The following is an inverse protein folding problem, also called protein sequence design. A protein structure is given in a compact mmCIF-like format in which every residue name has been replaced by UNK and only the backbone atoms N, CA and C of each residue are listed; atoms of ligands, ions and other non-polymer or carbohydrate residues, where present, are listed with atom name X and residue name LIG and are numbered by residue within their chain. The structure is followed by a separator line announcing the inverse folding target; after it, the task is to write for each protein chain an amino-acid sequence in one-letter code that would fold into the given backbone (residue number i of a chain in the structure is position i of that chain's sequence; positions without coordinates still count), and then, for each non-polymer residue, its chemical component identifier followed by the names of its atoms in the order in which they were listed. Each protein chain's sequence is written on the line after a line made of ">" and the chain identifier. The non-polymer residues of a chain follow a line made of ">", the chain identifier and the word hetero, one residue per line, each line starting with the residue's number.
data_IF_362966843453
#
_entry.id   IF_362966843453
#
_cell.length_a   1.000
_cell.length_b   1.000
_cell.length_c   1.000
_cell.angle_alpha   90.00
_cell.angle_beta   90.00
_cell.angle_gamma   90.00
#
_symmetry.space_group_name_H-M   'P 1'
#
loop_
_entity.id
_entity.type
_entity.pdbx_description
1 polymer ?
#
# COMPACT_ATOMS: atom_id res chain seq x y z
N UNK A 1 -19.54 17.07 -3.05
CA UNK A 1 -18.40 16.21 -2.94
C UNK A 1 -17.78 15.93 -3.95
N UNK A 2 -16.64 15.31 -3.73
CA UNK A 2 -15.23 15.07 -4.38
C UNK A 2 -15.42 13.33 -4.26
N UNK A 3 -15.79 12.26 -5.21
CA UNK A 3 -15.28 11.42 -4.80
C UNK A 3 -14.55 10.92 -6.33
N UNK A 4 -13.56 10.16 -5.65
CA UNK A 4 -12.42 9.98 -6.59
C UNK A 4 -12.57 8.01 -6.98
N UNK A 5 -12.85 7.98 -7.90
CA UNK A 5 -12.03 6.42 -8.67
C UNK A 5 -11.02 6.34 -9.42
N UNK A 6 -10.59 5.42 -8.35
CA UNK A 6 -9.08 5.39 -9.02
C UNK A 6 -9.21 3.95 -9.79
N UNK A 7 -8.82 3.74 -11.11
CA UNK A 7 -8.85 2.13 -11.86
C UNK A 7 -7.59 2.00 -12.63
N UNK A 8 -6.79 1.01 -12.21
CA UNK A 8 -5.88 0.82 -13.12
C UNK A 8 -6.23 -0.35 -13.96
N UNK A 9 -5.47 -0.32 -15.14
CA UNK A 9 -5.63 -1.35 -16.06
C UNK A 9 -4.07 -1.41 -17.24
N UNK A 10 -4.39 -3.15 -17.87
CA UNK A 10 -3.21 -2.92 -18.78
C UNK A 10 -3.33 -2.48 -19.61
N UNK A 11 -2.78 -1.95 -20.20
CA UNK A 11 -2.43 -1.29 -22.03
C UNK A 11 -1.51 -2.67 -22.90
N UNK A 12 -1.93 -2.66 -24.20
CA UNK A 12 -0.93 -3.61 -25.24
C UNK A 12 0.59 -3.02 -25.13
N UNK A 13 0.79 -2.20 -24.12
CA UNK A 13 2.43 -1.73 -23.99
C UNK A 13 2.68 -2.54 -22.57
N UNK A 14 1.67 -3.21 -21.79
CA UNK A 14 2.37 -3.16 -20.15
C UNK A 14 2.32 -2.40 -19.04
N UNK A 15 2.09 -0.79 -20.13
CA UNK A 15 2.18 -0.12 -19.06
C UNK A 15 0.78 0.18 -17.39
N UNK A 16 0.36 0.49 -16.97
CA UNK A 16 -0.53 1.06 -15.85
C UNK A 16 -1.12 1.89 -16.45
N UNK A 17 -2.14 2.00 -16.65
CA UNK A 17 -3.61 2.88 -17.73
C UNK A 17 -3.84 3.44 -16.24
N UNK A 18 -4.09 4.91 -15.41
CA UNK A 18 -4.71 5.14 -14.64
C UNK A 18 -5.88 5.96 -15.02
N UNK A 19 -6.81 6.23 -14.42
CA UNK A 19 -8.20 6.79 -15.05
C UNK A 19 -8.76 7.34 -13.26
N UNK A 20 -8.71 8.78 -13.29
CA UNK A 20 -10.18 9.36 -12.48
C UNK A 20 -10.85 9.59 -12.79
N UNK A 21 -12.40 9.27 -12.05
CA UNK A 21 -13.55 9.58 -12.16
C UNK A 21 -13.68 11.11 -10.95
N UNK A 22 -14.34 12.24 -11.40
CA UNK A 22 -14.71 13.46 -10.38
C UNK A 22 -16.06 13.13 -10.66
N UNK A 23 -17.02 13.24 -9.43
CA UNK A 23 -17.99 13.56 -9.63
C UNK A 23 -18.50 15.12 -9.81
N UNK A 24 -17.32 15.96 -9.30
CA UNK A 24 -17.57 17.51 -9.63
C UNK A 24 -17.82 17.96 -10.88
N UNK A 25 -17.01 17.34 -12.01
CA UNK A 25 -17.20 17.26 -13.13
C UNK A 25 -17.71 15.96 -14.05
N UNK A 26 -17.79 14.97 -13.45
CA UNK A 26 -18.94 14.29 -14.26
C UNK A 26 -18.23 13.55 -15.18
N UNK A 27 -17.17 13.44 -15.30
CA UNK A 27 -16.07 12.79 -16.41
C UNK A 27 -14.96 12.25 -15.61
N UNK A 28 -14.48 10.71 -16.61
CA UNK A 28 -13.51 10.17 -16.80
C UNK A 28 -12.56 11.17 -17.06
N UNK A 29 -11.21 11.10 -16.59
CA UNK A 29 -10.11 11.41 -17.05
C UNK A 29 -8.71 10.61 -16.83
N UNK A 30 -8.05 10.47 -18.09
CA UNK A 30 -6.61 9.23 -17.95
C UNK A 30 -5.70 10.33 -17.71
N UNK A 31 -5.03 10.05 -16.16
CA UNK A 31 -3.71 10.23 -15.72
C UNK A 31 -2.71 9.48 -16.36
N UNK A 32 -2.04 10.03 -17.19
CA UNK A 32 -0.88 9.49 -18.24
C UNK A 32 0.49 9.66 -17.29
N UNK A 33 0.73 8.39 -16.74
CA UNK A 33 2.00 8.17 -15.94
C UNK A 33 2.76 7.02 -16.54
N UNK A 34 4.08 7.32 -17.06
CA UNK A 34 4.83 6.73 -17.96
C UNK A 34 5.24 5.51 -17.13
N UNK A 35 5.77 6.05 -16.20
CA UNK A 35 6.57 5.13 -14.99
C UNK A 35 6.23 3.66 -14.34
N UNK A 36 4.96 3.33 -14.65
CA UNK A 36 4.46 2.05 -13.80
C UNK A 36 4.05 1.16 -14.42
N UNK A 37 4.71 0.21 -14.88
CA UNK A 37 4.58 -1.36 -14.92
C UNK A 37 4.18 -2.09 -13.60
N UNK A 38 3.11 -2.18 -12.93
CA UNK A 38 2.73 -2.64 -11.41
C UNK A 38 1.74 -3.96 -11.25
N UNK A 39 2.23 -4.95 -10.44
CA UNK A 39 1.26 -5.65 -10.21
C UNK A 39 0.85 -5.51 -8.81
N UNK A 40 -0.83 -5.44 -8.58
CA UNK A 40 -1.99 -4.81 -7.74
C UNK A 40 -2.17 -6.43 -7.02
N UNK A 41 -1.52 -6.62 -5.73
CA UNK A 41 -2.30 -7.73 -4.78
C UNK A 41 -3.66 -7.33 -4.36
N UNK A 42 -4.68 -8.55 -3.73
CA UNK A 42 -5.96 -7.94 -3.92
C UNK A 42 -5.91 -7.56 -1.81
N UNK A 43 -6.41 -6.48 -1.80
CA UNK A 43 -6.65 -6.02 -0.72
C UNK A 43 -5.38 -4.95 0.01
N UNK A 44 -4.67 -4.05 -1.29
CA UNK A 44 -3.71 -3.43 -0.58
C UNK A 44 -3.88 -1.99 -0.62
N UNK A 45 -4.87 -1.65 -0.42
CA UNK A 45 -5.62 -0.06 -0.52
C UNK A 45 -5.55 0.32 1.29
N UNK A 46 -5.18 1.51 0.90
CA UNK A 46 -5.85 2.24 2.85
C UNK A 46 -5.34 4.22 2.18
N UNK A 47 -6.24 4.85 2.86
CA UNK A 47 -6.62 5.84 2.93
C UNK A 47 -5.55 6.60 4.39
N UNK A 48 -4.84 7.47 3.78
CA UNK A 48 -4.61 7.79 4.77
C UNK A 48 -3.21 9.47 4.86
N UNK A 49 -3.18 10.66 5.60
CA UNK A 49 -2.79 11.97 5.29
C UNK A 49 -3.27 12.12 4.19
N UNK A 50 -4.42 12.45 3.66
CA UNK A 50 -4.74 13.00 2.37
C UNK A 50 -4.56 12.66 0.96
N UNK A 51 -3.69 10.75 1.02
CA UNK A 51 -3.47 10.01 -0.04
C UNK A 51 -3.96 8.77 -0.41
N UNK A 52 -4.35 8.41 -0.96
CA UNK A 52 -4.75 7.26 -1.30
C UNK A 52 -3.29 6.28 -1.62
N UNK A 53 -3.57 4.88 -1.33
CA UNK A 53 -1.87 4.11 -1.05
C UNK A 53 -2.20 2.69 -1.48
N UNK A 54 -1.46 2.20 -2.04
CA UNK A 54 -1.03 1.10 -2.65
C UNK A 54 -0.05 0.03 -2.23
N UNK A 55 0.41 -0.85 -1.80
CA UNK A 55 0.99 -1.97 -1.37
C UNK A 55 0.82 -2.96 -3.38
N UNK A 56 2.10 -2.57 -3.94
CA UNK A 56 2.59 -2.85 -5.39
C UNK A 56 3.50 -3.19 -5.58
N UNK A 57 4.16 -4.34 -5.96
CA UNK A 57 5.27 -4.76 -6.91
C UNK A 57 5.37 -4.19 -8.44
N UNK A 58 6.76 -4.02 -8.54
CA UNK A 58 7.42 -3.69 -9.42
C UNK A 58 7.32 -4.75 -10.90
N UNK A 59 6.70 -4.75 -11.76
CA UNK A 59 6.80 -5.77 -13.04
C UNK A 59 8.31 -5.36 -13.66
N UNK A 60 9.26 -5.84 -13.53
CA UNK A 60 10.67 -6.28 -14.18
C UNK A 60 10.49 -7.56 -14.29
N UNK A 61 11.68 -7.79 -15.61
CA UNK A 61 11.70 -8.88 -16.28
C UNK A 61 12.21 -10.24 -15.38
N UNK A 62 13.02 -9.88 -14.28
CA UNK A 62 13.98 -10.25 -13.05
C UNK A 62 12.78 -10.44 -11.98
N UNK A 63 12.56 -12.01 -11.88
CA UNK A 63 11.44 -12.85 -11.08
C UNK A 63 11.29 -11.91 -9.33
N UNK A 64 12.23 -10.98 -9.60
CA UNK A 64 12.55 -10.64 -7.56
C UNK A 64 12.22 -9.18 -7.73
N UNK A 65 10.47 -8.80 -7.89
CA UNK A 65 10.02 -7.82 -7.77
C UNK A 65 10.09 -7.36 -5.88
N UNK A 66 10.33 -6.08 -5.74
CA UNK A 66 11.00 -5.42 -4.66
C UNK A 66 9.21 -5.29 -4.22
N UNK A 67 8.94 -5.22 -3.15
CA UNK A 67 7.91 -4.22 -3.13
C UNK A 67 7.69 -2.86 -2.80
N UNK A 68 6.94 -2.10 -3.04
CA UNK A 68 6.62 -0.54 -2.91
C UNK A 68 5.52 -0.22 -2.28
N UNK A 69 5.40 0.65 -1.77
CA UNK A 69 3.93 1.69 -1.62
C UNK A 69 3.94 2.83 -2.47
N UNK A 70 2.71 2.68 -3.38
CA UNK A 70 2.18 3.93 -3.98
C UNK A 70 1.78 4.29 -3.32
N UNK A 71 1.63 5.67 -3.66
CA UNK A 71 0.27 6.86 -3.16
C UNK A 71 0.45 7.55 -3.93
N UNK A 72 -0.72 8.32 -4.30
CA UNK A 72 -1.95 8.85 -4.92
C UNK A 72 -2.39 10.25 -4.65
N UNK A 73 -1.69 11.44 -3.94
CA UNK A 73 -1.74 12.65 -3.39
C UNK A 73 -3.16 13.46 -4.10
N UNK A 74 -4.28 13.27 -3.04
CA UNK A 74 -5.59 13.87 -3.61
C UNK A 74 -5.77 15.01 -3.89
N UNK A 75 -5.12 16.25 -3.34
CA UNK A 75 -5.17 17.54 -3.32
C UNK A 75 -4.20 17.87 -4.92
N UNK A 76 -2.87 17.12 -4.96
CA UNK A 76 -2.00 17.16 -6.35
C UNK A 76 -2.28 16.43 -7.34
N UNK A 77 -3.11 15.57 -7.27
CA UNK A 77 -3.36 14.82 -7.80
C UNK A 77 -2.21 13.80 -8.93
N UNK A 78 -0.65 13.70 -7.81
CA UNK A 78 0.56 13.08 -7.81
C UNK A 78 0.63 11.72 -7.70
N UNK A 79 1.05 10.93 -8.84
CA UNK A 79 1.98 9.86 -7.64
C UNK A 79 3.34 10.14 -7.45
N UNK A 80 3.64 9.41 -5.92
CA UNK A 80 4.53 9.38 -5.53
C UNK A 80 4.50 7.83 -4.61
N UNK A 81 5.98 7.86 -4.92
CA UNK A 81 6.48 6.75 -3.67
C UNK A 81 6.56 6.70 -2.24
N UNK A 82 5.88 6.53 -1.18
CA UNK A 82 6.19 6.08 -0.07
C UNK A 82 6.88 5.41 0.31
N UNK A 83 8.11 5.18 1.76
CA UNK A 83 9.11 4.39 2.52
C UNK A 83 8.64 3.24 2.82
N UNK A 84 9.11 1.98 2.55
CA UNK A 84 8.91 0.81 3.04
C UNK A 84 9.98 0.90 4.27
N UNK A 85 8.93 0.00 5.24
CA UNK A 85 10.01 -0.34 6.23
C UNK A 85 11.17 -1.16 5.70
N UNK A 86 12.31 -1.33 6.51
CA UNK A 86 13.63 -2.04 6.32
C UNK A 86 13.38 -3.45 6.76
N UNK A 87 12.73 -4.22 5.97
CA UNK A 87 12.15 -5.67 6.39
C UNK A 87 12.90 -6.89 5.79
N UNK A 88 14.30 -7.30 6.04
CA UNK A 88 14.97 -8.30 5.82
C UNK A 88 14.24 -9.59 5.50
N UNK A 89 14.23 -10.40 4.58
CA UNK A 89 13.72 -12.00 4.59
C UNK A 89 12.05 -12.02 5.18
N UNK A 90 11.73 -11.14 4.69
CA UNK A 90 9.90 -10.90 4.65
C UNK A 90 9.19 -10.50 3.60
N UNK A 91 8.11 -11.38 3.23
CA UNK A 91 7.05 -10.51 2.28
C UNK A 91 5.96 -9.57 3.02
N UNK A 92 5.80 -8.95 2.51
CA UNK A 92 4.46 -8.06 3.20
C UNK A 92 3.61 -8.26 1.90
N UNK A 93 2.02 -8.51 2.80
CA UNK A 93 0.91 -9.01 1.58
C UNK A 93 -0.11 -8.33 1.90
N UNK A 94 -0.29 -7.45 3.19
CA UNK A 94 -1.51 -6.58 3.40
C UNK A 94 -1.00 -5.73 4.11
N UNK A 95 -1.71 -4.41 3.64
CA UNK A 95 -2.02 -2.89 3.79
C UNK A 95 -2.95 -2.61 3.93
N UNK A 96 -2.77 -1.42 5.12
CA UNK A 96 -3.94 -0.83 5.52
C UNK A 96 -4.26 0.04 6.76
N UNK A 97 -4.94 1.25 7.28
CA UNK A 97 -4.23 2.05 7.98
C UNK A 97 -5.13 1.21 9.42
N UNK A 98 -4.29 1.54 10.31
CA UNK A 98 -4.07 0.91 12.00
C UNK A 98 -3.90 2.56 13.06
N UNK A 99 -4.88 2.65 13.07
CA UNK A 99 -5.30 3.74 14.44
C UNK A 99 -5.07 4.92 13.99
N UNK A 100 -4.92 5.23 12.61
CA UNK A 100 -4.74 6.41 11.99
C UNK A 100 -3.48 6.02 11.47
N UNK A 101 -2.39 5.16 11.27
CA UNK A 101 -1.59 5.16 10.73
C UNK A 101 -1.44 4.45 9.74
N UNK A 102 -0.20 4.20 8.50
CA UNK A 102 -0.40 3.79 7.61
C UNK A 102 0.32 2.08 8.33
N UNK A 103 0.45 0.53 8.24
CA UNK A 103 0.39 -0.54 8.50
C UNK A 103 0.62 -1.26 7.87
N UNK A 104 1.41 -2.50 7.77
CA UNK A 104 2.26 -3.28 6.45
C UNK A 104 2.22 -4.59 7.86
N UNK A 105 1.44 -5.77 7.44
CA UNK A 105 1.72 -7.16 7.84
C UNK A 105 2.45 -8.04 6.86
N UNK A 106 3.65 -8.52 7.80
CA UNK A 106 4.61 -9.14 6.99
C UNK A 106 4.96 -10.33 7.63
N UNK A 107 4.62 -11.84 6.35
CA UNK A 107 5.20 -12.84 6.83
C UNK A 107 6.48 -13.69 6.49
N UNK A 108 7.39 -14.60 7.06
CA UNK A 108 8.26 -14.97 6.77
C UNK A 108 8.27 -15.81 5.68
N UNK A 109 9.21 -16.23 4.21
CA UNK A 109 8.76 -17.02 3.57
C UNK A 109 8.35 -18.34 3.85
N UNK A 110 9.31 -19.31 4.77
CA UNK A 110 8.75 -20.52 5.41
C UNK A 110 7.57 -20.67 6.22
N UNK A 111 6.93 -19.59 6.38
CA UNK A 111 5.83 -19.96 7.27
C UNK A 111 5.78 -20.47 8.82
N UNK A 112 6.76 -20.90 9.51
CA UNK A 112 7.09 -21.01 10.36
C UNK A 112 7.53 -20.19 11.43
N UNK A 113 7.59 -18.95 10.99
CA UNK A 113 8.03 -18.09 12.35
C UNK A 113 6.01 -17.27 12.58
N UNK A 114 5.65 -16.54 13.52
CA UNK A 114 4.86 -15.48 13.69
C UNK A 114 5.31 -14.41 12.68
N UNK A 115 3.84 -13.79 11.67
CA UNK A 115 3.72 -12.42 10.99
C UNK A 115 3.87 -11.54 12.21
N UNK A 116 4.43 -10.47 11.68
CA UNK A 116 4.89 -8.92 12.17
C UNK A 116 3.89 -8.08 11.52
N UNK A 117 3.39 -7.47 12.42
CA UNK A 117 2.70 -5.96 12.15
C UNK A 117 3.40 -4.82 12.76
N UNK A 118 3.69 -4.05 11.54
CA UNK A 118 4.40 -2.59 11.08
C UNK A 118 3.61 -1.75 11.30
N UNK A 119 3.71 -0.68 11.52
CA UNK A 119 3.29 0.77 11.75
C UNK A 119 3.96 1.88 11.66
N UNK A 120 3.95 2.50 10.16
CA UNK A 120 4.68 4.14 10.20
C UNK A 120 3.86 5.29 10.90
N UNK A 121 4.72 5.18 12.81
CA UNK A 121 4.73 6.21 13.29
C UNK A 121 4.34 7.57 12.89
N UNK A 122 5.65 8.31 11.71
CA UNK A 122 5.80 9.20 11.14
C UNK A 122 5.71 9.15 9.94
N UNK A 123 4.45 10.01 9.21
CA UNK A 123 4.28 9.54 7.70
C UNK A 123 5.27 10.26 6.89
N UNK A 124 5.92 9.68 6.13
CA UNK A 124 6.91 9.54 4.77
C UNK A 124 8.15 9.65 5.41
N UNK A 125 8.39 9.05 6.46
CA UNK A 125 9.64 8.41 7.03
C UNK A 125 9.89 7.15 7.24
N UNK A 126 11.31 6.60 6.79
CA UNK A 126 11.33 5.14 6.83
C UNK A 126 11.30 4.40 8.06
N UNK A 127 12.60 5.54 8.87
CA UNK A 127 13.20 4.99 10.27
C UNK A 127 11.45 5.71 11.26
N UNK A 128 10.48 5.59 10.85
CA UNK A 128 9.40 5.82 11.98
C UNK A 128 8.51 4.43 11.92
N UNK A 129 8.90 3.18 11.05
CA UNK A 129 8.64 2.23 11.00
C UNK A 129 9.24 1.21 12.09
N UNK A 130 7.49 1.23 13.29
CA UNK A 130 7.71 0.51 14.08
C UNK A 130 7.18 -0.84 13.87
N UNK A 131 7.79 -1.89 14.50
CA UNK A 131 7.13 -3.38 14.75
C UNK A 131 6.03 -3.31 15.95
N UNK A 132 4.93 -3.31 15.87
CA UNK A 132 3.91 -3.41 16.62
C UNK A 132 4.23 -4.49 17.61
N UNK A 133 3.52 -5.57 16.59
CA UNK A 133 3.62 -6.77 17.36
C UNK A 133 4.08 -7.90 16.70
N UNK A 134 4.44 -9.66 16.94
CA UNK A 134 4.28 -10.46 16.11
C UNK A 134 3.25 -11.72 17.11
N UNK A 135 2.64 -12.65 15.99
CA UNK A 135 1.81 -13.52 16.10
C UNK A 135 1.86 -14.36 15.27
N UNK A 136 1.73 -15.67 15.56
CA UNK A 136 1.98 -17.22 15.35
C UNK A 136 0.78 -17.58 14.15
N UNK A 137 0.93 -17.39 13.05
CA UNK A 137 -0.06 -17.25 12.11
C UNK A 137 -1.35 -18.05 11.90
N UNK A 138 -1.56 -18.84 12.42
CA UNK A 138 -3.43 -19.31 12.05
C UNK A 138 -4.34 -17.96 11.81
N UNK A 139 -4.23 -17.49 10.96
CA UNK A 139 -4.97 -16.22 10.27
C UNK A 139 -5.19 -14.95 10.87
N UNK A 140 -3.81 -14.33 11.27
CA UNK A 140 -4.29 -13.00 11.66
C UNK A 140 -4.07 -12.59 9.62
N UNK A 141 -5.08 -11.82 9.15
CA UNK A 141 -5.17 -11.31 8.17
C UNK A 141 -4.95 -9.60 7.67
N UNK A 142 -5.45 -9.19 9.04
CA UNK A 142 -6.03 -7.73 8.79
C UNK A 142 -6.12 -7.16 10.37
N UNK A 143 -5.53 -6.60 11.39
CA UNK A 143 -6.10 -6.32 12.06
C UNK A 143 -6.53 -4.69 12.05
N UNK A 144 -7.86 -4.24 12.93
CA UNK A 144 -8.99 -3.18 12.54
C UNK A 144 -8.48 -2.37 13.83
N UNK A 145 -7.77 -2.49 14.88
CA UNK A 145 -7.39 -1.80 16.05
C UNK A 145 -6.68 -2.08 16.94
N UNK A 146 -5.62 -1.44 17.91
CA UNK A 146 -4.90 -1.89 18.75
C UNK A 146 -5.05 -0.94 20.03
N UNK A 147 -5.03 -1.44 21.42
CA UNK A 147 -4.68 -0.40 21.89
C UNK A 147 -3.68 -0.65 23.18
N UNK A 148 -3.00 0.51 23.25
CA UNK A 148 -2.26 -0.01 24.53
C UNK A 148 -2.21 -0.60 25.85
N UNK A 149 -3.78 -0.15 26.48
CA UNK A 149 -3.94 -0.41 27.55
C UNK A 149 -5.35 -1.36 27.70
N UNK A 150 -6.05 -1.70 26.62
CA UNK A 150 -7.41 -2.33 26.53
C UNK A 150 -8.37 -2.00 26.53
N UNK A 151 -8.33 -0.20 26.90
CA UNK A 151 -9.84 0.81 26.83
C UNK A 151 -10.21 0.94 25.45
#
# INVERSE_FOLDING_TARGET
>A
MLVIIIQFGKNKVDYTEVTVYSLKTNFWRQIKESSFSFFFPLRTEALAVGALHWLTFKTTSTTEGYGLILAFDLKTEKFFQAPLPDIKDKACFDFHVLSGSLSLTCIIYNHQQPGSIWVMKEYGMMESWTKLFSCSVEGVRRPLAYSKNGD
#
